data_IF_676889411278
#
_entry.id   IF_676889411278
#
_cell.length_a   1.000
_cell.length_b   1.000
_cell.length_c   1.000
_cell.angle_alpha   90.00
_cell.angle_beta   90.00
_cell.angle_gamma   90.00
#
_symmetry.space_group_name_H-M   'P 1'
#
loop_
_entity.id
_entity.type
_entity.pdbx_description
1 polymer ?
#
# COMPACT_ATOMS: atom_id res chain seq x y z
N UNK A 1 3.50 -1.23 3.76
CA UNK A 1 4.99 -0.68 3.48
C UNK A 1 5.91 -0.98 4.42
N UNK A 2 7.23 -0.93 4.25
CA UNK A 2 8.21 -1.35 4.89
C UNK A 2 9.30 -0.31 5.08
N UNK A 3 9.21 0.19 6.22
CA UNK A 3 10.41 1.25 6.78
C UNK A 3 11.59 1.11 6.92
N UNK A 4 11.70 0.23 7.02
CA UNK A 4 13.21 -0.99 8.06
C UNK A 4 12.83 -2.34 6.76
N UNK A 5 14.11 -2.40 6.59
CA UNK A 5 14.65 -3.64 5.63
C UNK A 5 14.39 -5.29 7.03
N UNK A 6 13.58 -6.09 6.56
CA UNK A 6 13.62 -7.56 6.90
C UNK A 6 14.64 -8.11 7.17
N UNK A 7 15.68 -7.91 6.23
CA UNK A 7 17.09 -8.83 5.65
C UNK A 7 18.18 -8.19 6.61
N UNK A 8 18.41 -6.63 7.50
CA UNK A 8 19.91 -5.43 6.86
C UNK A 8 18.93 -4.78 8.02
N UNK A 9 17.76 -4.77 8.63
CA UNK A 9 17.11 -3.76 9.22
C UNK A 9 17.29 -1.79 8.99
N UNK A 10 18.15 -1.63 7.87
CA UNK A 10 18.24 -0.37 7.72
C UNK A 10 17.04 0.32 7.01
N UNK A 11 17.10 1.52 7.04
CA UNK A 11 16.06 2.53 6.79
C UNK A 11 15.72 2.48 5.56
N UNK A 12 14.34 2.28 4.90
CA UNK A 12 13.77 2.21 3.43
C UNK A 12 13.03 3.63 3.43
N UNK A 13 13.50 3.98 2.41
CA UNK A 13 12.70 4.95 1.39
C UNK A 13 11.68 4.27 1.18
N UNK A 14 10.39 5.06 1.35
CA UNK A 14 8.74 4.62 1.13
C UNK A 14 8.30 5.64 0.24
N UNK A 15 7.88 4.92 -0.81
CA UNK A 15 7.27 5.87 -2.03
C UNK A 15 5.80 6.00 -2.21
N UNK A 16 5.07 6.70 -1.88
CA UNK A 16 3.55 6.53 -2.16
C UNK A 16 3.31 7.30 -4.02
N UNK A 17 1.96 6.83 -4.50
CA UNK A 17 1.65 7.44 -5.66
C UNK A 17 0.73 8.47 -5.31
N UNK A 18 0.98 9.92 -5.85
CA UNK A 18 0.42 10.29 -5.41
C UNK A 18 -1.13 11.34 -6.45
N UNK A 19 -0.61 12.09 -7.53
CA UNK A 19 -1.75 12.24 -8.99
C UNK A 19 -0.69 11.93 -10.05
N UNK A 20 -0.41 10.72 -10.46
CA UNK A 20 0.46 10.04 -11.63
C UNK A 20 1.45 9.73 -11.47
N UNK A 21 2.64 10.35 -10.33
CA UNK A 21 3.81 10.10 -10.09
C UNK A 21 4.05 9.67 -8.81
N UNK A 22 5.32 8.81 -8.30
CA UNK A 22 6.12 8.31 -7.21
C UNK A 22 6.33 9.92 -6.31
N UNK A 23 6.61 9.51 -5.28
CA UNK A 23 7.08 10.62 -4.18
C UNK A 23 7.14 9.83 -2.93
N UNK A 24 8.56 10.12 -2.69
CA UNK A 24 8.68 9.82 -0.96
C UNK A 24 8.03 10.25 0.01
N UNK A 25 7.47 9.70 0.71
CA UNK A 25 6.33 9.65 1.82
C UNK A 25 7.00 10.93 2.58
N UNK A 26 8.26 10.29 3.46
CA UNK A 26 8.89 11.40 4.25
C UNK A 26 9.08 12.90 4.04
N UNK A 27 8.82 13.13 2.31
CA UNK A 27 8.33 15.09 1.53
C UNK A 27 7.08 15.66 2.21
N UNK A 28 6.28 14.83 2.77
CA UNK A 28 5.17 15.31 2.15
C UNK A 28 4.58 16.64 3.26
N UNK A 29 4.37 17.48 3.12
CA UNK A 29 3.68 18.74 3.73
C UNK A 29 2.59 18.19 4.52
N UNK A 30 2.28 19.08 5.29
CA UNK A 30 0.84 19.07 5.90
C UNK A 30 -0.19 18.77 5.43
N UNK A 31 -0.33 20.15 4.56
CA UNK A 31 -1.77 19.66 3.53
C UNK A 31 -2.17 18.34 2.90
N UNK A 32 -0.58 17.68 2.39
CA UNK A 32 -1.06 15.81 1.28
C UNK A 32 -0.84 15.21 2.90
N UNK A 33 -0.42 15.41 3.85
CA UNK A 33 -1.03 14.43 4.81
C UNK A 33 -2.73 14.65 5.21
N UNK A 34 -2.88 15.36 5.33
CA UNK A 34 -4.55 15.81 5.78
C UNK A 34 -5.68 15.22 4.37
N UNK A 35 -4.44 15.88 3.24
CA UNK A 35 -5.36 15.03 1.57
C UNK A 35 -5.57 13.30 1.76
N UNK A 36 -4.38 13.07 2.21
CA UNK A 36 -3.85 11.50 2.53
C UNK A 36 -4.81 11.01 3.45
N UNK A 37 -5.50 11.55 4.39
CA UNK A 37 -6.23 10.81 5.60
C UNK A 37 -7.77 10.72 4.68
N UNK A 38 -8.24 11.80 4.36
CA UNK A 38 -9.27 12.35 4.16
C UNK A 38 -9.44 11.35 2.45
N UNK A 39 -8.54 10.71 1.75
CA UNK A 39 -8.78 9.64 1.01
C UNK A 39 -9.50 8.80 1.58
N UNK A 40 -10.66 7.74 0.55
CA UNK A 40 -11.71 6.83 1.00
C UNK A 40 -10.91 5.83 0.30
N UNK A 41 -10.50 4.80 1.13
CA UNK A 41 -9.93 3.11 0.36
C UNK A 41 -11.33 2.51 -0.09
N UNK A 42 -11.37 1.99 -1.54
CA UNK A 42 -12.43 1.06 -1.43
C UNK A 42 -11.78 -0.53 -1.51
N UNK A 43 -12.35 -1.21 -0.54
CA UNK A 43 -11.93 -2.77 -0.20
C UNK A 43 -12.97 -3.63 -1.51
N UNK A 44 -12.02 -4.14 -2.40
CA UNK A 44 -12.83 -4.98 -3.87
C UNK A 44 -12.73 -6.28 -2.65
N UNK A 45 -14.19 -6.59 -2.29
CA UNK A 45 -14.85 -7.67 -1.86
C UNK A 45 -14.38 -8.95 -3.07
N UNK A 46 -13.41 -9.72 -2.81
CA UNK A 46 -13.08 -11.21 -3.52
C UNK A 46 -14.50 -12.14 -3.35
N UNK A 47 -15.67 -12.00 -3.09
CA UNK A 47 -16.44 -13.16 -2.52
C UNK A 47 -17.07 -13.43 -4.49
N UNK A 48 -16.39 -14.03 -5.36
CA UNK A 48 -16.54 -14.74 -6.31
C UNK A 48 -15.37 -15.22 -7.43
N UNK A 49 -14.55 -15.82 -6.66
CA UNK A 49 -13.49 -17.13 -6.98
C UNK A 49 -13.79 -18.04 -6.16
N UNK A 50 -14.72 -18.79 -6.53
CA UNK A 50 -14.87 -20.28 -6.32
C UNK A 50 -13.92 -21.13 -7.44
N UNK A 51 -13.43 -21.18 -7.17
CA UNK A 51 -12.53 -22.15 -8.31
C UNK A 51 -12.64 -23.17 -7.39
N UNK A 52 -13.13 -24.23 -7.40
CA UNK A 52 -13.96 -25.60 -6.88
C UNK A 52 -12.77 -26.00 -6.05
N UNK A 53 -12.92 -26.60 -4.75
CA UNK A 53 -12.23 -28.09 -4.38
C UNK A 53 -12.27 -29.14 -5.52
N UNK A 54 -11.29 -29.84 -5.78
CA UNK A 54 -10.51 -30.62 -6.69
C UNK A 54 -9.48 -30.33 -6.75
N UNK A 55 -8.25 -31.35 -6.31
CA UNK A 55 -8.36 -32.47 -6.06
C UNK A 55 -7.44 -32.96 -4.71
N UNK A 56 -7.66 -33.72 -3.85
CA UNK A 56 -6.81 -34.56 -3.07
C UNK A 56 -6.36 -35.75 -3.79
N UNK A 57 -5.28 -35.73 -4.28
CA UNK A 57 -4.74 -37.41 -4.22
C UNK A 57 -3.28 -37.20 -3.82
#
# INVERSE_FOLDING_TARGET
EHHRCLKCEEECEVYSRVVGYLRPVKQWNKGKKQEFINRKTYCINHENRRISKVLTH
#
